data_IF_247764543293
#
_entry.id   IF_247764543293
#
_cell.length_a   1.000
_cell.length_b   1.000
_cell.length_c   1.000
_cell.angle_alpha   90.00
_cell.angle_beta   90.00
_cell.angle_gamma   90.00
#
_symmetry.space_group_name_H-M   'P 1'
#
loop_
_entity.id
_entity.type
_entity.pdbx_description
1 polymer ?
#
# COMPACT_ATOMS: atom_id res chain seq x y z
N UNK A 1 20.52 8.39 -16.54
CA UNK A 1 19.95 8.71 -15.16
C UNK A 1 18.62 7.88 -14.49
N UNK A 2 19.48 7.30 -13.51
CA UNK A 2 18.69 6.60 -12.91
C UNK A 2 17.58 7.42 -12.28
N UNK A 3 16.31 7.44 -12.65
CA UNK A 3 15.21 7.79 -11.50
C UNK A 3 15.43 7.53 -10.44
N UNK A 4 15.66 8.64 -9.46
CA UNK A 4 15.50 8.06 -8.19
C UNK A 4 14.54 7.41 -7.47
N UNK A 5 14.63 6.21 -6.82
CA UNK A 5 13.83 5.52 -6.61
C UNK A 5 12.60 5.99 -5.38
N UNK A 6 11.66 6.47 -5.74
CA UNK A 6 10.68 7.14 -4.73
C UNK A 6 10.42 6.42 -4.08
N UNK A 7 10.33 6.84 -2.27
CA UNK A 7 9.73 5.59 -1.43
C UNK A 7 8.43 5.69 -1.43
N UNK A 8 7.60 5.01 -1.80
CA UNK A 8 6.57 4.23 -1.85
C UNK A 8 5.54 4.80 -0.70
N UNK A 9 6.37 5.04 0.52
CA UNK A 9 5.70 5.35 1.67
C UNK A 9 6.43 6.53 2.40
N UNK A 10 5.97 7.83 2.42
CA UNK A 10 6.78 8.62 2.95
C UNK A 10 6.71 8.90 3.98
N UNK A 11 7.64 9.72 4.56
CA UNK A 11 8.02 9.90 6.11
C UNK A 11 6.94 10.49 6.69
N UNK A 12 6.03 11.14 6.11
CA UNK A 12 5.02 12.02 7.06
C UNK A 12 4.04 10.45 7.13
N UNK A 13 3.60 9.95 6.13
CA UNK A 13 2.81 8.36 6.76
C UNK A 13 3.53 8.12 8.02
N UNK A 14 4.85 7.58 7.61
CA UNK A 14 5.40 6.86 9.21
C UNK A 14 5.29 7.28 10.05
N UNK A 15 5.74 8.80 10.44
CA UNK A 15 5.46 9.65 11.37
C UNK A 15 4.41 9.83 11.99
N UNK A 16 3.10 9.54 11.33
CA UNK A 16 1.65 10.08 11.90
C UNK A 16 1.50 8.63 12.56
N UNK A 17 2.02 7.48 12.37
CA UNK A 17 1.71 5.81 13.12
C UNK A 17 2.94 6.29 14.26
N UNK A 18 4.18 6.10 13.88
CA UNK A 18 4.92 6.42 15.15
C UNK A 18 4.58 7.54 16.56
N UNK A 19 3.71 8.51 16.21
CA UNK A 19 3.40 9.43 17.31
C UNK A 19 2.33 9.14 17.83
N UNK A 20 1.46 7.51 17.42
CA UNK A 20 0.68 7.06 18.61
C UNK A 20 1.27 5.38 19.42
N UNK A 21 2.82 5.61 18.81
CA UNK A 21 3.23 4.45 19.92
C UNK A 21 3.61 4.18 21.31
N UNK A 22 3.45 5.67 21.80
CA UNK A 22 2.98 6.40 23.00
C UNK A 22 2.06 5.32 23.63
N UNK A 23 0.83 4.79 23.52
CA UNK A 23 -0.24 4.18 24.06
C UNK A 23 0.01 2.60 23.85
N UNK A 24 0.98 2.05 23.10
CA UNK A 24 1.34 0.69 22.92
C UNK A 24 2.62 0.57 24.49
N UNK A 25 2.07 -0.92 24.18
CA UNK A 25 3.40 -1.49 25.20
C UNK A 25 4.73 -1.57 24.28
N UNK A 26 5.65 -1.60 25.17
CA UNK A 26 6.84 -1.36 23.93
C UNK A 26 7.02 -3.20 23.72
N UNK A 27 7.02 -4.43 24.41
CA UNK A 27 7.02 -5.42 23.82
C UNK A 27 5.90 -6.13 22.54
N UNK A 28 4.49 -5.41 22.27
CA UNK A 28 3.51 -5.54 20.95
C UNK A 28 4.40 -4.72 19.84
N UNK A 29 5.07 -3.82 20.27
CA UNK A 29 5.63 -2.99 18.98
C UNK A 29 6.93 -3.98 18.26
N UNK A 30 7.42 -4.40 19.17
CA UNK A 30 8.48 -5.55 18.51
C UNK A 30 8.04 -6.95 18.26
N UNK A 31 6.58 -7.75 18.97
CA UNK A 31 6.29 -8.72 18.19
C UNK A 31 5.59 -8.31 16.99
N UNK A 32 4.69 -7.06 16.54
CA UNK A 32 4.18 -7.13 15.68
C UNK A 32 4.80 -6.47 14.45
N UNK A 33 6.35 -6.19 14.03
CA UNK A 33 7.65 -5.86 13.54
C UNK A 33 8.28 -7.38 13.14
N UNK A 34 8.22 -8.27 14.19
CA UNK A 34 8.90 -9.50 13.95
C UNK A 34 7.75 -10.60 13.71
N UNK A 35 6.75 -10.43 13.78
CA UNK A 35 5.42 -11.59 13.26
C UNK A 35 5.48 -11.22 11.62
N UNK A 36 5.59 -9.77 11.24
CA UNK A 36 5.77 -9.43 9.73
C UNK A 36 7.45 -9.83 9.14
N UNK A 37 8.31 -10.81 9.94
CA UNK A 37 9.88 -10.96 9.14
C UNK A 37 10.64 -9.94 9.26
N UNK A 38 10.24 -8.25 9.95
CA UNK A 38 11.43 -7.48 10.07
C UNK A 38 12.41 -7.70 11.58
N UNK A 39 13.29 -7.26 11.36
CA UNK A 39 14.80 -7.08 12.35
C UNK A 39 14.46 -5.77 12.72
N UNK A 40 15.34 -5.24 13.59
CA UNK A 40 15.90 -3.75 14.40
C UNK A 40 17.14 -3.99 13.40
N UNK A 41 17.49 -2.74 12.68
CA UNK A 41 18.84 -1.84 12.36
C UNK A 41 19.51 -2.04 13.07
N UNK A 42 20.69 -3.04 13.38
CA UNK A 42 21.70 -2.87 14.22
C UNK A 42 22.76 -1.55 14.55
N UNK A 43 22.46 -1.03 13.48
CA UNK A 43 23.28 0.28 13.71
C UNK A 43 22.75 1.19 13.52
N UNK A 44 20.84 1.13 14.00
CA UNK A 44 20.44 2.40 14.51
C UNK A 44 20.64 2.94 15.38
N UNK A 45 20.84 4.38 15.23
CA UNK A 45 21.18 5.20 16.79
C UNK A 45 19.99 6.32 17.36
N UNK A 46 20.06 5.55 18.61
CA UNK A 46 18.64 6.71 19.16
C UNK A 46 18.21 7.81 18.69
N UNK A 47 17.33 8.34 18.44
CA UNK A 47 16.80 9.86 18.46
C UNK A 47 15.99 10.19 18.76
N UNK A 48 15.31 10.89 18.99
CA UNK A 48 14.48 11.96 20.07
C UNK A 48 13.12 11.13 20.25
N UNK A 49 12.32 10.94 21.49
CA UNK A 49 10.96 9.96 22.01
C UNK A 49 11.47 9.29 22.80
N UNK A 50 10.42 8.68 23.39
CA UNK A 50 10.64 7.85 24.71
C UNK A 50 11.05 6.21 23.85
N UNK A 51 11.06 5.34 24.84
CA UNK A 51 11.53 3.80 23.95
C UNK A 51 10.93 3.27 23.27
N UNK A 52 9.26 3.81 23.16
CA UNK A 52 8.81 2.65 21.95
C UNK A 52 8.28 3.59 21.06
N UNK A 53 8.84 4.65 20.54
CA UNK A 53 9.18 5.85 19.76
C UNK A 53 10.57 5.33 18.61
N UNK A 54 11.29 5.09 19.80
CA UNK A 54 12.85 4.61 19.54
C UNK A 54 12.51 3.08 18.96
N UNK A 55 11.99 1.96 19.29
CA UNK A 55 11.93 0.51 18.94
C UNK A 55 11.06 0.72 17.86
N UNK A 56 10.08 1.74 17.32
CA UNK A 56 9.39 1.65 16.32
C UNK A 56 10.23 2.35 15.20
N UNK A 57 11.28 2.88 15.54
CA UNK A 57 12.45 3.80 14.71
C UNK A 57 13.19 2.33 14.00
N UNK A 58 13.73 1.70 15.41
CA UNK A 58 14.49 1.01 14.70
C UNK A 58 14.16 -0.50 13.73
N UNK A 59 13.29 -0.66 14.18
CA UNK A 59 12.73 -1.20 12.96
C UNK A 59 12.36 -0.75 11.58
N UNK A 60 11.47 0.38 11.57
CA UNK A 60 11.61 1.32 10.34
C UNK A 60 12.46 1.44 9.53
N UNK A 61 13.73 1.62 10.23
CA UNK A 61 15.09 1.84 9.84
C UNK A 61 15.83 1.05 8.59
N UNK A 62 14.98 -0.59 9.04
CA UNK A 62 15.80 -1.64 8.26
C UNK A 62 14.75 -1.85 7.23
N UNK A 63 13.37 -1.11 7.00
CA UNK A 63 12.74 -1.38 6.53
C UNK A 63 13.17 -0.74 4.54
N UNK A 64 13.43 -1.45 3.71
CA UNK A 64 13.54 -0.37 2.20
C UNK A 64 11.82 -0.05 1.68
N UNK A 65 11.96 1.07 1.85
CA UNK A 65 10.88 1.59 1.50
C UNK A 65 10.69 2.12 -0.21
N UNK A 66 11.40 1.25 -0.68
CA UNK A 66 11.21 1.44 -2.41
C UNK A 66 10.72 0.11 -2.59
N UNK A 67 11.01 -0.81 -1.80
CA UNK A 67 10.41 -2.16 -2.41
C UNK A 67 9.59 -2.78 -2.02
N UNK A 68 8.27 -3.15 -3.21
CA UNK A 68 6.84 -3.10 -2.52
C UNK A 68 6.56 -4.34 -1.64
N UNK A 69 7.61 -5.80 -1.58
CA UNK A 69 6.88 -6.62 -0.96
C UNK A 69 7.77 -6.13 0.50
N UNK A 70 8.79 -5.40 1.08
CA UNK A 70 8.54 -4.73 2.11
C UNK A 70 7.69 -3.93 2.94
N UNK A 71 6.95 -2.62 1.83
CA UNK A 71 5.87 -1.71 2.17
C UNK A 71 4.85 -2.73 2.42
N UNK A 72 4.36 -3.47 1.85
CA UNK A 72 3.30 -3.98 1.90
C UNK A 72 3.14 -5.18 3.25
N UNK A 73 4.54 -5.28 3.71
CA UNK A 73 4.62 -6.20 5.39
C UNK A 73 4.52 -5.12 6.02
N UNK A 74 5.72 -3.66 5.84
CA UNK A 74 5.02 -2.86 7.12
C UNK A 74 3.49 -2.38 7.01
N UNK A 75 2.65 -2.29 6.25
CA UNK A 75 1.27 -1.49 6.35
C UNK A 75 0.66 -2.46 7.17
N UNK A 76 1.19 -3.73 6.64
CA UNK A 76 0.54 -5.10 8.01
C UNK A 76 0.97 -4.78 9.24
N UNK A 77 2.01 -4.60 9.66
CA UNK A 77 2.18 -3.96 10.98
C UNK A 77 1.63 -2.54 11.51
N UNK A 78 1.09 -1.85 10.42
CA UNK A 78 0.70 -0.55 10.67
C UNK A 78 -0.62 -0.85 10.94
N UNK A 79 -1.63 -1.82 10.22
CA UNK A 79 -2.78 -2.45 11.03
C UNK A 79 -3.09 -2.97 11.91
N UNK A 80 -1.71 -3.91 12.24
CA UNK A 80 -1.68 -4.16 13.48
C UNK A 80 -1.83 -3.51 14.84
N UNK A 81 -1.05 -2.51 14.82
CA UNK A 81 -0.56 -1.59 15.73
C UNK A 81 -2.17 -0.91 15.80
N UNK A 82 -2.65 -0.42 14.62
CA UNK A 82 -3.58 0.72 14.88
C UNK A 82 -4.99 0.05 15.63
N UNK A 83 -5.28 -1.32 14.80
CA UNK A 83 -6.17 -2.44 15.44
C UNK A 83 -5.87 -2.83 16.88
N UNK A 84 -4.65 -2.63 17.10
CA UNK A 84 -4.06 -2.62 19.10
C UNK A 84 -4.80 -1.63 19.47
N UNK A 85 -4.43 -0.32 19.11
CA UNK A 85 -5.19 0.84 19.66
C UNK A 85 -5.89 1.24 19.88
N UNK A 86 -7.02 0.77 18.67
CA UNK A 86 -8.05 0.46 18.54
C UNK A 86 -9.36 -0.36 20.12
N UNK A 87 -8.35 -1.43 19.88
CA UNK A 87 -9.22 -2.26 20.57
C UNK A 87 -8.92 -2.20 22.02
N UNK A 88 -7.57 -1.87 22.54
CA UNK A 88 -7.71 -1.22 23.97
C UNK A 88 -8.12 0.01 24.64
N UNK A 89 -8.18 0.75 23.48
CA UNK A 89 -8.87 2.41 23.60
C UNK A 89 -10.74 1.77 24.06
N UNK A 90 -10.80 0.68 23.24
CA UNK A 90 -12.59 0.57 23.60
C UNK A 90 -12.68 -0.69 25.03
N UNK A 91 -11.47 -1.01 24.71
CA UNK A 91 -11.90 -2.11 26.44
C UNK A 91 -11.57 -1.34 27.59
N UNK A 92 -10.62 -0.06 27.83
CA UNK A 92 -10.58 1.24 29.15
C UNK A 92 -12.19 1.65 28.58
N UNK A 93 -13.40 1.80 28.10
CA UNK A 93 -13.93 2.78 28.05
C UNK A 93 -14.16 3.66 27.37
N UNK A 94 -12.89 4.00 26.14
CA UNK A 94 -12.72 4.64 24.88
C UNK A 94 -13.80 4.39 24.12
N UNK A 95 -13.93 5.46 22.99
CA UNK A 95 -14.14 4.79 21.68
C UNK A 95 -13.95 4.66 20.34
N UNK A 96 -12.42 4.11 21.13
CA UNK A 96 -11.55 3.66 19.85
C UNK A 96 -10.85 4.83 18.96
N UNK A 97 -9.71 4.79 18.55
CA UNK A 97 -8.90 5.73 17.61
C UNK A 97 -9.51 7.15 17.70
N UNK A 98 -9.73 8.56 18.24
CA UNK A 98 -10.09 9.24 17.97
C UNK A 98 -10.53 9.39 16.50
N UNK A 99 -11.65 10.38 16.08
CA UNK A 99 -12.00 10.57 14.51
C UNK A 99 -10.91 11.49 13.82
N UNK A 100 -10.20 12.39 14.66
CA UNK A 100 -9.45 13.14 13.79
C UNK A 100 -7.72 12.69 13.68
N UNK A 101 -7.48 11.56 14.43
CA UNK A 101 -6.35 11.07 14.49
C UNK A 101 -6.87 9.80 13.27
N UNK A 102 -7.90 9.64 13.53
CA UNK A 102 -7.62 8.82 12.20
C UNK A 102 -8.07 9.37 10.89
N UNK A 103 -8.60 10.90 10.73
CA UNK A 103 -8.64 11.45 9.26
C UNK A 103 -7.09 11.83 9.17
N UNK A 104 -6.23 12.31 9.73
CA UNK A 104 -4.81 13.08 9.73
C UNK A 104 -4.30 11.23 9.30
N UNK A 105 -4.29 10.07 9.92
CA UNK A 105 -4.02 8.97 9.46
C UNK A 105 -3.69 8.68 7.30
N UNK A 106 -5.69 8.80 7.65
CA UNK A 106 -6.24 8.74 5.92
C UNK A 106 -5.42 9.61 5.25
N UNK A 107 -4.88 11.07 5.91
CA UNK A 107 -4.73 11.77 4.76
C UNK A 107 -3.25 11.58 4.58
N UNK A 108 -2.31 11.14 5.14
CA UNK A 108 -1.18 10.86 5.26
C UNK A 108 -1.04 9.86 4.58
N UNK A 109 -1.63 8.66 4.37
CA UNK A 109 -1.60 7.69 3.64
C UNK A 109 -1.77 7.78 1.98
N UNK A 110 -3.06 8.55 1.89
CA UNK A 110 -3.62 8.99 0.36
C UNK A 110 -2.58 10.16 -0.09
N UNK A 111 -1.74 10.35 0.07
CA UNK A 111 -0.76 11.09 -0.59
C UNK A 111 0.14 10.52 -0.85
N UNK A 112 0.45 8.92 -0.64
CA UNK A 112 1.23 7.31 -0.54
C UNK A 112 0.06 6.90 -2.13
N UNK A 113 -0.84 7.01 -2.20
CA UNK A 113 -1.66 6.31 -2.79
C UNK A 113 -2.43 4.84 -2.14
N UNK A 114 -2.45 4.93 -1.08
CA UNK A 114 -2.50 3.82 0.40
C UNK A 114 -3.60 4.38 1.07
N UNK A 115 -5.05 3.60 0.80
CA UNK A 115 -6.12 3.75 1.92
C UNK A 115 -6.70 3.08 2.80
N UNK A 116 -6.37 3.89 4.42
CA UNK A 116 -7.05 3.20 5.45
C UNK A 116 -8.59 3.22 5.69
N UNK A 117 -9.17 1.99 5.16
CA UNK A 117 -10.23 1.52 5.58
C UNK A 117 -11.32 1.82 6.85
N UNK A 118 -12.41 1.57 7.52
CA UNK A 118 -12.99 2.30 8.43
C UNK A 118 -12.97 1.14 9.61
N UNK A 119 -12.20 -0.29 9.40
CA UNK A 119 -11.59 -1.25 9.97
C UNK A 119 -9.91 -1.23 10.60
N UNK A 120 -9.64 -0.01 10.09
CA UNK A 120 -8.06 0.25 9.72
C UNK A 120 -7.29 -0.75 9.11
N UNK A 121 -8.19 -1.28 8.00
CA UNK A 121 -6.97 -2.10 7.44
C UNK A 121 -6.50 -1.04 6.02
N UNK A 122 -5.02 -1.24 5.51
CA UNK A 122 -4.41 -0.22 4.83
C UNK A 122 -4.08 -0.93 3.47
N UNK A 123 -4.98 -0.67 2.24
CA UNK A 123 -4.63 -1.02 0.99
C UNK A 123 -4.08 -0.06 0.29
N UNK A 124 -2.94 -0.59 -0.28
CA UNK A 124 -2.15 -0.40 -1.59
C UNK A 124 -3.01 0.41 -2.50
N UNK A 125 -3.19 0.94 -3.34
CA UNK A 125 -3.59 1.77 -4.65
C UNK A 125 -2.49 0.60 -5.37
N UNK A 126 -2.34 -0.51 -5.37
CA UNK A 126 -1.34 -1.12 -6.75
C UNK A 126 -2.80 -1.24 -7.50
N UNK A 127 -3.28 -0.97 -8.14
CA UNK A 127 -3.88 -1.21 -9.39
C UNK A 127 -5.51 -1.15 -9.03
N UNK A 128 -6.44 0.25 -8.77
CA UNK A 128 -7.53 0.46 -9.35
C UNK A 128 -7.61 0.82 -10.67
N UNK A 129 -6.60 1.30 -11.52
CA UNK A 129 -5.84 1.73 -12.50
C UNK A 129 -5.99 0.88 -13.68
N UNK A 130 -5.84 -0.48 -13.96
CA UNK A 130 -5.88 -1.40 -14.44
C UNK A 130 -7.44 -1.85 -15.02
N UNK A 131 -8.13 -1.60 -14.02
CA UNK A 131 -9.44 -1.97 -14.34
C UNK A 131 -10.59 -1.24 -15.31
N UNK A 132 -9.56 0.13 -14.75
CA UNK A 132 -10.24 1.06 -16.30
C UNK A 132 -9.47 0.84 -17.13
N UNK A 133 -8.75 0.29 -17.57
CA UNK A 133 -8.08 0.28 -18.88
C UNK A 133 -8.51 -1.51 -19.61
N UNK A 134 -8.57 -1.96 -18.73
CA UNK A 134 -8.87 -4.00 -19.33
C UNK A 134 -10.75 -3.49 -19.86
N UNK A 135 -11.42 -2.56 -19.30
CA UNK A 135 -12.88 -2.48 -19.66
C UNK A 135 -13.00 -1.54 -21.03
N UNK A 136 -11.55 -1.07 -21.32
CA UNK A 136 -11.65 -0.23 -22.53
C UNK A 136 -10.73 -0.82 -23.71
N UNK A 137 -9.66 -2.12 -22.95
CA UNK A 137 -9.30 -3.11 -24.14
C UNK A 137 -10.16 -3.62 -24.23
N UNK A 138 -11.57 -4.48 -23.96
CA UNK A 138 -12.34 -5.26 -24.26
C UNK A 138 -13.61 -4.82 -25.32
N UNK A 139 -13.62 -3.37 -25.05
CA UNK A 139 -14.27 -2.43 -26.19
C UNK A 139 -13.42 -2.21 -27.51
N UNK A 140 -12.18 -2.29 -27.33
CA UNK A 140 -11.32 -1.88 -28.24
C UNK A 140 -10.71 -3.77 -29.46
N UNK A 141 -11.03 -4.16 -29.05
CA UNK A 141 -10.61 -5.51 -29.46
C UNK A 141 -11.71 -6.18 -30.91
N UNK A 142 -12.52 -5.46 -31.35
CA UNK A 142 -14.17 -5.44 -32.11
C UNK A 142 -13.65 -5.12 -33.71
N UNK A 143 -12.41 -5.00 -34.01
CA UNK A 143 -12.43 -5.11 -35.54
C UNK A 143 -11.27 -4.68 -36.37
N UNK A 144 -9.98 -5.47 -36.58
CA UNK A 144 -9.42 -6.05 -37.60
C UNK A 144 -9.28 -7.05 -38.20
N UNK A 145 -10.22 -7.57 -39.33
CA UNK A 145 -9.46 -8.19 -40.40
C UNK A 145 -10.74 -8.75 -41.52
N UNK A 146 -9.96 -8.39 -43.07
CA UNK A 146 -10.19 -8.85 -43.99
C UNK A 146 -11.56 -8.30 -45.01
N UNK A 147 -10.99 -7.34 -45.86
CA UNK A 147 -11.38 -7.60 -47.26
C UNK A 147 -10.87 -6.77 -48.17
N UNK A 148 -9.96 -8.11 -48.56
CA UNK A 148 -9.03 -7.77 -49.82
C UNK A 148 -9.85 -7.77 -51.32
N UNK A 149 -9.94 -6.95 -51.68
CA UNK A 149 -9.89 -6.45 -53.07
C UNK A 149 -9.11 -7.99 -53.81
N UNK A 150 -9.98 -8.90 -54.88
CA UNK A 150 -9.56 -9.08 -56.03
C UNK A 150 -10.60 -8.89 -57.24
N UNK A 151 -9.96 -8.40 -58.07
CA UNK A 151 -10.81 -8.59 -59.93
C UNK A 151 -9.92 -10.10 -60.34
N UNK A 152 -11.13 -10.31 -61.20
CA UNK A 152 -10.38 -11.24 -62.21
C UNK A 152 -11.96 -11.04 -63.14
N UNK A 153 -10.95 -11.04 -64.08
CA UNK A 153 -12.54 -11.48 -65.28
C UNK A 153 -12.42 -12.72 -65.94
N UNK A 154 -14.27 -13.02 -66.72
CA UNK A 154 -14.23 -13.49 -67.75
C UNK A 154 -13.28 -14.55 -68.33
N UNK A 155 -13.67 -15.66 -68.77
CA UNK A 155 -14.35 -16.36 -69.81
C UNK A 155 -14.95 -17.71 -69.96
N UNK A 156 -15.34 -17.97 -71.13
CA UNK A 156 -16.37 -18.87 -71.72
C UNK A 156 -16.27 -20.55 -71.83
N UNK A 157 -17.41 -20.62 -71.99
CA UNK A 157 -17.71 -22.50 -71.74
C UNK A 157 -19.42 -23.18 -72.18
N UNK A 158 -19.08 -23.74 -73.34
CA UNK A 158 -19.93 -24.15 -74.32
C UNK A 158 -20.74 -25.26 -73.50
N UNK A 159 -21.99 -26.05 -74.04
CA UNK A 159 -22.35 -27.30 -73.82
C UNK A 159 -22.63 -28.02 -72.97
N UNK A 160 -23.76 -28.75 -72.55
CA UNK A 160 -24.98 -29.12 -73.79
C UNK A 160 -26.05 -29.78 -73.57
#
# INVERSE_FOLDING_TARGET
>A
MATADRELLSRPARNAVRGLMSDLVAGAIGEYWENEHFTQDPDFTPGDGGVRKQLFDSYAASVDWTDDDQVTRALRVFESMLRRLDRESRKYGGNGLPADTVADLREAFARDGCHLDDELRLHTARVAHLTVHADALTEASGGILQRGRKTHARHPGHQV
#
